data_IF_007102835607
#
_entry.id   IF_007102835607
#
_cell.length_a   1.000
_cell.length_b   1.000
_cell.length_c   1.000
_cell.angle_alpha   90.00
_cell.angle_beta   90.00
_cell.angle_gamma   90.00
#
_symmetry.space_group_name_H-M   'P 1'
#
loop_
_entity.id
_entity.type
_entity.pdbx_description
1 polymer ?
#
# COMPACT_ATOMS: atom_id res chain seq x y z
N UNK A 1 11.63 -5.19 -6.14
CA UNK A 1 11.57 -6.08 -6.59
C UNK A 1 10.83 -6.04 -8.01
N UNK A 2 10.85 -4.96 -9.15
CA UNK A 2 10.43 -4.35 -9.92
C UNK A 2 10.37 -5.62 -11.08
N UNK A 3 11.71 -6.18 -11.32
CA UNK A 3 12.03 -7.29 -12.18
C UNK A 3 10.79 -7.99 -12.08
N UNK A 4 10.34 -8.84 -10.98
CA UNK A 4 9.80 -9.75 -10.84
C UNK A 4 8.64 -9.58 -11.38
N UNK A 5 8.37 -8.41 -10.94
CA UNK A 5 6.79 -7.40 -11.49
C UNK A 5 6.61 -7.97 -12.57
N UNK A 6 7.49 -7.05 -13.66
CA UNK A 6 7.52 -6.94 -15.22
C UNK A 6 8.02 -8.06 -15.96
N UNK A 7 8.45 -9.11 -15.65
CA UNK A 7 9.36 -10.30 -16.15
C UNK A 7 8.38 -11.56 -16.36
N UNK A 8 7.74 -11.89 -14.68
CA UNK A 8 7.54 -13.44 -14.32
C UNK A 8 5.99 -12.89 -14.35
N UNK A 9 5.69 -14.50 -14.74
CA UNK A 9 4.02 -14.97 -14.94
C UNK A 9 3.80 -15.30 -13.49
N UNK A 10 4.72 -15.84 -12.89
CA UNK A 10 4.62 -16.46 -11.36
C UNK A 10 5.17 -16.20 -10.39
N UNK A 11 5.44 -15.47 -9.05
CA UNK A 11 6.47 -15.58 -8.37
C UNK A 11 5.79 -16.23 -6.87
N UNK A 12 6.91 -17.17 -6.37
CA UNK A 12 6.93 -17.53 -4.78
C UNK A 12 7.74 -17.02 -3.90
N UNK A 13 7.19 -16.84 -2.92
CA UNK A 13 7.84 -16.26 -1.71
C UNK A 13 8.36 -17.88 -0.87
N UNK A 14 9.56 -17.51 -0.66
CA UNK A 14 10.42 -19.07 0.07
C UNK A 14 10.89 -18.18 1.14
N UNK A 15 10.62 -18.59 2.54
CA UNK A 15 10.90 -18.45 4.00
C UNK A 15 10.95 -19.48 4.61
N UNK A 16 12.43 -19.67 5.41
CA UNK A 16 12.78 -20.98 6.04
C UNK A 16 13.21 -21.88 5.44
N UNK A 17 12.47 -22.06 3.96
CA UNK A 17 12.93 -23.53 3.22
C UNK A 17 11.26 -23.86 3.13
N UNK A 18 10.31 -23.04 2.86
CA UNK A 18 8.99 -22.72 2.74
C UNK A 18 8.37 -22.07 1.95
N UNK A 19 7.33 -22.67 1.06
CA UNK A 19 7.07 -21.81 0.24
C UNK A 19 5.23 -21.18 0.60
N UNK A 20 5.49 -20.09 1.11
CA UNK A 20 4.46 -18.96 1.85
C UNK A 20 3.51 -18.73 0.95
N UNK A 21 3.63 -18.54 -0.31
CA UNK A 21 2.41 -17.72 -1.25
C UNK A 21 3.05 -17.86 -2.40
N UNK A 22 2.56 -18.48 -3.85
CA UNK A 22 2.95 -18.54 -5.19
C UNK A 22 1.73 -18.17 -5.90
N UNK A 23 1.58 -17.19 -6.49
CA UNK A 23 0.48 -16.52 -7.38
C UNK A 23 1.75 -16.02 -8.81
N UNK A 24 0.47 -14.63 -9.46
CA UNK A 24 1.19 -13.84 -10.42
C UNK A 24 1.45 -12.81 -9.85
N UNK A 25 2.39 -11.92 -9.88
CA UNK A 25 2.68 -10.64 -9.24
C UNK A 25 1.22 -10.02 -8.93
N UNK A 26 0.42 -10.09 -9.95
CA UNK A 26 -0.79 -8.82 -10.34
C UNK A 26 -1.94 -9.83 -9.04
N UNK A 27 -1.89 -10.72 -8.94
CA UNK A 27 -2.84 -11.38 -8.02
C UNK A 27 -1.88 -11.33 -6.12
N UNK A 28 -0.62 -11.47 -6.15
CA UNK A 28 -0.33 -11.75 -4.91
C UNK A 28 -0.47 -9.85 -4.76
N UNK A 29 -0.23 -8.96 -5.19
CA UNK A 29 -0.77 -7.18 -5.19
C UNK A 29 -2.07 -7.61 -5.13
N UNK A 30 -3.27 -8.27 -5.48
CA UNK A 30 -4.71 -7.87 -5.60
C UNK A 30 -5.13 -8.69 -3.95
N UNK A 31 -4.57 -9.63 -3.73
CA UNK A 31 -4.99 -10.70 -2.29
C UNK A 31 -4.54 -9.79 -1.06
N UNK A 32 -3.21 -9.25 -0.89
CA UNK A 32 -2.93 -8.30 -0.03
C UNK A 32 -3.03 -6.77 -0.33
N UNK A 33 -3.85 -6.41 -1.27
CA UNK A 33 -3.84 -4.88 -1.72
C UNK A 33 -4.61 -4.16 -1.12
N UNK A 34 -4.19 -3.62 0.30
CA UNK A 34 -5.03 -2.69 1.00
C UNK A 34 -4.81 -1.66 0.63
N UNK A 35 -5.24 -1.12 -0.63
CA UNK A 35 -4.78 0.29 -1.43
C UNK A 35 -5.02 1.52 -0.22
N UNK A 36 -4.06 2.10 -0.28
CA UNK A 36 -3.73 3.24 0.66
C UNK A 36 -3.72 4.82 -0.01
N UNK A 37 -4.54 5.81 0.77
CA UNK A 37 -5.14 7.05 0.50
C UNK A 37 -3.67 7.73 1.08
N UNK A 38 -2.83 8.27 0.18
CA UNK A 38 -1.93 9.91 1.43
C UNK A 38 -2.91 10.86 0.86
N UNK A 39 -2.27 11.59 2.05
CA UNK A 39 -3.44 13.17 1.63
C UNK A 39 -2.32 14.16 2.23
N UNK A 40 -2.21 15.33 1.86
CA UNK A 40 -1.57 16.26 2.78
C UNK A 40 -2.29 17.74 2.65
N UNK A 41 -2.07 18.22 4.04
CA UNK A 41 -2.94 19.31 4.26
C UNK A 41 -2.18 20.52 5.01
N UNK A 42 -2.81 21.84 5.34
CA UNK A 42 -1.72 22.62 5.78
C UNK A 42 -2.79 22.73 7.44
N UNK A 43 -1.66 22.49 8.44
CA UNK A 43 -1.94 22.75 9.70
C UNK A 43 -0.89 22.71 10.89
N UNK A 44 -0.20 24.41 10.80
CA UNK A 44 0.67 25.07 11.21
C UNK A 44 2.17 24.27 10.98
N UNK A 45 1.92 24.34 9.50
CA UNK A 45 2.76 23.45 8.80
C UNK A 45 2.40 22.03 7.69
N UNK A 46 2.64 22.07 6.74
CA UNK A 46 2.52 21.16 6.09
C UNK A 46 2.56 19.60 6.84
N UNK A 47 1.16 18.73 6.64
CA UNK A 47 1.29 17.25 7.18
C UNK A 47 0.80 16.53 5.98
N UNK A 48 0.78 15.55 6.39
CA UNK A 48 0.81 13.73 5.67
C UNK A 48 -0.07 13.06 6.55
N UNK A 49 -1.66 12.40 6.44
CA UNK A 49 -2.04 11.24 6.87
C UNK A 49 -1.93 10.23 5.85
N UNK A 50 -3.10 9.15 6.02
CA UNK A 50 -2.83 8.16 5.36
C UNK A 50 -3.91 7.56 5.71
N UNK A 51 -4.73 6.81 5.03
CA UNK A 51 -5.56 5.90 5.64
C UNK A 51 -5.95 4.55 4.39
N UNK A 52 -6.59 3.36 5.25
CA UNK A 52 -7.06 2.58 3.74
C UNK A 52 -8.16 3.04 2.81
N UNK A 53 -8.13 2.89 1.64
CA UNK A 53 -9.43 3.03 0.49
C UNK A 53 -10.11 2.86 0.63
N UNK A 54 -10.26 1.47 1.46
CA UNK A 54 -11.93 0.84 1.40
C UNK A 54 -12.31 1.72 2.96
N UNK A 55 -11.60 2.01 3.69
CA UNK A 55 -12.41 2.77 5.02
C UNK A 55 -11.74 4.41 4.59
N UNK A 56 -11.60 5.04 3.70
CA UNK A 56 -11.72 6.20 3.42
C UNK A 56 -13.19 6.80 3.57
N UNK A 57 -14.33 6.43 3.53
CA UNK A 57 -15.32 6.47 4.49
C UNK A 57 -15.35 7.42 5.63
N UNK A 58 -14.30 6.29 6.53
CA UNK A 58 -14.61 6.33 8.34
C UNK A 58 -13.55 7.63 8.96
N UNK A 59 -12.33 7.97 7.82
CA UNK A 59 -11.66 8.54 8.05
C UNK A 59 -12.44 10.16 8.22
N UNK A 60 -12.73 10.04 9.52
CA UNK A 60 -12.91 11.57 10.20
C UNK A 60 -12.46 12.85 10.11
N UNK A 61 -10.75 12.53 9.91
CA UNK A 61 -9.62 13.91 9.96
C UNK A 61 -10.15 14.36 8.52
N UNK A 62 -9.66 13.68 7.36
CA UNK A 62 -10.12 13.55 5.99
C UNK A 62 -11.35 14.25 5.35
N UNK A 63 -12.42 14.03 6.16
CA UNK A 63 -13.78 14.55 6.41
C UNK A 63 -13.78 16.08 6.35
N UNK A 64 -13.06 16.38 7.24
CA UNK A 64 -13.19 17.42 8.42
C UNK A 64 -12.37 18.25 7.53
N UNK A 65 -10.84 18.16 6.77
CA UNK A 65 -10.11 18.58 5.79
C UNK A 65 -11.05 18.89 4.33
N UNK A 66 -11.65 18.02 4.15
CA UNK A 66 -13.00 18.30 2.61
C UNK A 66 -13.48 19.20 2.94
N UNK A 67 -14.04 19.26 4.15
CA UNK A 67 -15.30 20.11 4.74
C UNK A 67 -14.65 21.71 4.37
N UNK A 68 -13.41 21.56 5.33
CA UNK A 68 -12.74 23.31 5.37
C UNK A 68 -11.91 23.44 3.95
N UNK A 69 -11.91 22.69 3.06
CA UNK A 69 -11.01 23.04 1.75
C UNK A 69 -9.77 23.11 2.07
N UNK A 70 -9.32 22.37 3.26
CA UNK A 70 -7.84 22.45 3.53
C UNK A 70 -6.42 20.98 3.02
N UNK A 71 -7.30 20.54 2.09
CA UNK A 71 -6.40 19.36 1.85
C UNK A 71 -5.72 19.81 0.35
N UNK A 72 -4.49 19.97 0.53
CA UNK A 72 -3.52 20.39 -0.74
C UNK A 72 -3.10 19.03 -1.46
N UNK A 73 -3.40 17.64 -1.35
CA UNK A 73 -3.10 16.81 -2.32
C UNK A 73 -3.63 15.31 -1.48
N UNK A 74 -4.39 14.83 -2.73
CA UNK A 74 -4.96 13.51 -2.16
C UNK A 74 -4.08 12.47 -3.47
N UNK A 75 -3.41 11.41 -3.14
CA UNK A 75 -3.35 10.69 -3.89
C UNK A 75 -3.44 9.04 -3.47
N UNK A 76 -4.22 7.98 -4.20
CA UNK A 76 -3.91 6.58 -3.88
C UNK A 76 -2.94 5.84 -4.01
N UNK A 77 -1.96 5.15 -3.68
CA UNK A 77 -1.01 3.93 -3.76
C UNK A 77 -1.62 2.28 -3.84
N UNK A 78 -0.99 2.09 -4.93
CA UNK A 78 -1.28 -0.21 -4.18
C UNK A 78 -0.02 0.03 -3.79
N UNK A 79 -0.10 -1.17 -3.08
CA UNK A 79 1.16 -1.65 -2.47
C UNK A 79 1.89 -2.56 -3.77
N UNK A 80 3.27 -2.33 -3.36
CA UNK A 80 4.15 -3.28 -4.06
C UNK A 80 4.35 -4.56 -4.36
N UNK A 81 4.69 -5.21 -4.55
CA UNK A 81 5.03 -6.54 -4.66
C UNK A 81 6.29 -6.86 -3.62
N UNK A 82 6.98 -5.98 -3.34
CA UNK A 82 8.10 -5.58 -1.70
C UNK A 82 7.02 -5.51 -0.70
N UNK A 83 6.81 -4.51 -0.67
CA UNK A 83 5.66 -4.61 0.45
C UNK A 83 4.75 -5.72 1.24
N UNK A 84 4.19 -6.51 0.21
CA UNK A 84 4.09 -7.78 0.32
C UNK A 84 4.71 -8.99 0.96
N UNK A 85 5.53 -8.82 0.42
CA UNK A 85 6.84 -9.31 1.02
C UNK A 85 7.29 -9.18 2.27
N UNK A 86 7.67 -8.14 2.79
CA UNK A 86 7.92 -7.54 4.01
C UNK A 86 6.34 -7.72 5.05
N UNK A 87 5.45 -7.89 4.48
CA UNK A 87 3.75 -7.71 5.27
C UNK A 87 3.74 -9.38 5.39
N UNK A 88 4.48 -10.40 4.49
CA UNK A 88 4.01 -11.80 4.79
C UNK A 88 5.28 -12.60 5.30
N UNK A 89 6.68 -11.46 5.15
CA UNK A 89 7.63 -12.19 5.92
C UNK A 89 8.30 -11.95 6.89
N UNK A 90 7.66 -10.80 7.08
CA UNK A 90 8.29 -9.57 8.56
C UNK A 90 10.20 -9.52 8.40
N UNK A 91 10.34 -9.68 6.96
CA UNK A 91 11.60 -9.33 6.52
C UNK A 91 11.88 -8.49 5.30
N UNK A 92 12.89 -7.57 5.00
CA UNK A 92 13.45 -6.96 4.28
C UNK A 92 14.21 -7.92 2.95
N UNK A 93 13.89 -8.01 1.60
CA UNK A 93 14.97 -8.20 0.83
C UNK A 93 16.15 -7.25 0.75
N UNK A 94 17.16 -8.16 0.75
CA UNK A 94 18.57 -6.97 0.57
C UNK A 94 18.88 -6.76 -0.48
#
# INVERSE_FOLDING_TARGET
MEDATELCDQVAFIINGQICAIDSPQNLILSHGAKQVTYTYEDHGFKTANCLLQQISDDQRLHQLMQQNKILSIHSSEPTLNDIFIELTGRTLL
#
